data_IF_841438657628
#
_entry.id   IF_841438657628
#
_cell.length_a   1.000
_cell.length_b   1.000
_cell.length_c   1.000
_cell.angle_alpha   90.00
_cell.angle_beta   90.00
_cell.angle_gamma   90.00
#
_symmetry.space_group_name_H-M   'P 1'
#
loop_
_entity.id
_entity.type
_entity.pdbx_description
1 polymer ?
#
# COMPACT_ATOMS: atom_id res chain seq x y z
N UNK A 1 -13.43 9.96 -20.61
CA UNK A 1 -12.80 9.45 -19.58
C UNK A 1 -11.80 9.94 -19.10
N UNK A 2 -11.54 10.73 -17.67
CA UNK A 2 -10.77 11.18 -16.87
C UNK A 2 -9.93 10.03 -16.45
N UNK A 3 -8.91 10.44 -16.52
CA UNK A 3 -8.14 9.44 -16.22
C UNK A 3 -7.26 9.86 -14.50
N UNK A 4 -6.97 8.90 -13.63
CA UNK A 4 -6.65 9.42 -12.40
C UNK A 4 -5.57 10.32 -12.64
N UNK A 5 -5.03 11.18 -11.46
CA UNK A 5 -3.92 11.85 -11.54
C UNK A 5 -2.91 10.61 -10.84
N UNK A 6 -1.49 10.33 -11.42
CA UNK A 6 -0.66 9.57 -10.92
C UNK A 6 -0.49 9.47 -9.19
N UNK A 7 -0.47 8.78 -8.38
CA UNK A 7 -0.45 8.66 -7.24
C UNK A 7 -0.30 7.08 -7.06
N UNK A 8 -0.18 6.55 -5.36
CA UNK A 8 0.04 5.16 -4.92
C UNK A 8 -1.06 5.73 -3.68
N UNK A 9 -2.02 4.80 -3.61
CA UNK A 9 -2.82 4.91 -2.36
C UNK A 9 -2.58 3.18 -1.62
N UNK A 10 -2.22 3.02 -0.61
CA UNK A 10 -2.20 2.00 0.25
C UNK A 10 -3.76 1.50 1.17
N UNK A 11 -4.11 0.41 0.51
CA UNK A 11 -4.85 -0.16 1.59
C UNK A 11 -5.40 -1.19 2.58
N UNK A 12 -5.65 -1.08 3.73
CA UNK A 12 -5.55 -2.28 4.49
C UNK A 12 -6.88 -2.21 4.74
N UNK A 13 -7.23 -2.76 6.06
CA UNK A 13 -8.53 -2.42 6.97
C UNK A 13 -8.97 -1.83 7.75
N UNK A 14 -7.75 -1.56 8.71
CA UNK A 14 -7.79 -0.07 9.70
C UNK A 14 -7.39 0.72 9.58
N UNK A 15 -6.36 0.88 8.50
CA UNK A 15 -5.38 2.19 8.67
C UNK A 15 -4.92 2.27 9.74
N UNK A 16 -4.20 1.61 10.57
CA UNK A 16 -3.14 1.73 11.50
C UNK A 16 -2.28 0.89 11.55
N UNK A 17 -1.70 0.00 11.01
CA UNK A 17 -0.41 -1.57 11.15
C UNK A 17 0.14 -0.98 9.31
N UNK A 18 -1.00 -1.99 8.49
CA UNK A 18 -0.12 -2.17 7.41
C UNK A 18 0.07 -1.59 6.09
N UNK A 19 -1.05 -0.45 6.05
CA UNK A 19 -1.20 0.78 5.06
C UNK A 19 -0.48 2.04 5.62
N UNK A 20 -0.11 2.25 6.58
CA UNK A 20 0.55 3.77 7.17
C UNK A 20 1.50 3.05 7.28
N UNK A 21 1.93 2.13 7.79
CA UNK A 21 3.84 1.43 6.96
C UNK A 21 4.05 1.42 5.64
N UNK A 22 3.14 0.82 4.71
CA UNK A 22 3.62 0.87 3.33
C UNK A 22 3.78 2.42 3.04
N UNK A 23 2.69 3.46 3.67
CA UNK A 23 3.10 4.93 2.85
C UNK A 23 3.76 5.41 3.62
N UNK A 24 4.14 5.30 4.82
CA UNK A 24 5.48 6.05 5.04
C UNK A 24 6.60 5.52 4.75
N UNK A 25 6.61 4.35 4.49
CA UNK A 25 8.32 3.84 3.93
C UNK A 25 8.42 4.18 2.43
N UNK A 26 6.72 4.41 1.40
CA UNK A 26 7.23 4.58 0.75
C UNK A 26 7.77 6.04 0.19
N UNK A 27 6.71 6.91 0.88
CA UNK A 27 7.24 8.33 1.08
C UNK A 27 8.65 8.28 0.85
N UNK A 28 9.40 7.58 2.11
CA UNK A 28 11.21 7.94 2.26
C UNK A 28 11.66 7.28 1.30
N UNK A 29 11.24 5.81 0.81
CA UNK A 29 11.84 5.27 -0.18
C UNK A 29 12.14 6.17 -1.93
N UNK A 30 10.77 6.36 -1.72
CA UNK A 30 10.42 7.23 -3.33
C UNK A 30 11.14 8.61 -3.13
N UNK A 31 11.20 8.92 -2.43
CA UNK A 31 11.85 10.48 -2.27
C UNK A 31 13.59 10.13 -2.46
N UNK A 32 13.85 8.98 -1.60
CA UNK A 32 15.65 8.52 -1.75
C UNK A 32 16.15 7.80 -3.35
N UNK A 33 14.70 7.70 -4.07
CA UNK A 33 15.03 6.51 -5.29
C UNK A 33 14.23 8.08 -6.80
N UNK A 34 14.15 8.75 -5.97
CA UNK A 34 13.54 9.87 -7.20
C UNK A 34 12.61 9.72 -7.68
N UNK A 35 11.51 8.91 -7.23
CA UNK A 35 10.18 8.48 -7.53
C UNK A 35 9.54 9.83 -6.83
N UNK A 36 8.44 10.68 -7.80
CA UNK A 36 7.93 11.45 -7.53
C UNK A 36 6.52 11.25 -7.76
N UNK A 37 5.60 10.84 -6.86
CA UNK A 37 4.34 10.62 -6.78
C UNK A 37 3.91 10.53 -5.20
N UNK A 38 2.10 11.44 -5.48
CA UNK A 38 2.07 11.22 -3.95
C UNK A 38 1.70 10.24 -3.82
N UNK A 39 1.76 9.44 -2.38
CA UNK A 39 1.67 8.12 -1.38
C UNK A 39 0.10 8.48 -0.42
N UNK A 40 -0.61 7.56 0.06
CA UNK A 40 -0.94 7.90 0.90
C UNK A 40 -1.64 6.28 1.09
N UNK A 41 -2.89 6.32 2.16
CA UNK A 41 -3.35 5.16 2.47
C UNK A 41 -4.67 5.26 3.54
N UNK A 42 -5.33 4.18 3.01
CA UNK A 42 -7.02 4.72 3.84
C UNK A 42 -6.92 2.82 4.82
N UNK A 43 -8.32 2.97 5.38
CA UNK A 43 -8.87 1.69 6.01
C UNK A 43 -9.97 1.28 5.05
N UNK A 44 -10.76 0.60 4.87
CA UNK A 44 -11.75 0.00 4.48
C UNK A 44 -13.14 -0.10 5.74
N UNK A 45 -12.90 -0.22 6.78
CA UNK A 45 -13.33 0.20 7.79
C UNK A 45 -12.97 1.90 8.40
N UNK A 46 -13.79 2.23 9.45
CA UNK A 46 -14.09 3.61 9.89
C UNK A 46 -13.76 3.40 11.58
N UNK A 47 -13.18 1.94 12.13
CA UNK A 47 -13.24 2.27 13.82
C UNK A 47 -11.87 2.92 14.21
N UNK A 48 -11.39 3.20 13.67
CA UNK A 48 -9.67 3.92 13.87
C UNK A 48 -9.88 5.30 13.16
N UNK A 49 -10.74 6.11 12.49
CA UNK A 49 -10.86 6.96 11.92
C UNK A 49 -10.12 8.45 12.88
N UNK A 50 -9.09 9.33 12.53
CA UNK A 50 -8.49 10.21 13.52
C UNK A 50 -7.51 9.72 14.17
N UNK A 51 -7.34 8.12 14.35
CA UNK A 51 -5.81 7.99 15.46
C UNK A 51 -5.10 7.62 14.70
N UNK A 52 -3.83 7.93 15.59
CA UNK A 52 -2.67 7.70 14.73
C UNK A 52 -2.24 5.85 14.55
N UNK A 53 -1.01 5.73 13.85
CA UNK A 53 -0.79 4.21 13.87
C UNK A 53 -0.55 3.55 15.41
N UNK A 54 -0.50 2.44 14.94
CA UNK A 54 -0.39 1.44 16.18
C UNK A 54 1.10 1.63 16.65
N UNK A 55 1.12 1.69 18.18
CA UNK A 55 2.42 1.87 18.62
C UNK A 55 3.34 0.89 18.28
N UNK A 56 2.88 -0.31 18.31
CA UNK A 56 3.97 -1.30 17.66
C UNK A 56 4.50 -1.39 16.19
N UNK A 57 3.64 -0.32 15.49
CA UNK A 57 3.78 -1.03 14.25
C UNK A 57 4.49 0.94 13.92
N UNK A 58 4.58 1.76 14.37
CA UNK A 58 5.41 2.82 14.83
C UNK A 58 6.46 2.66 15.21
N UNK A 59 6.51 1.97 16.52
CA UNK A 59 8.37 1.48 17.25
C UNK A 59 9.00 1.02 16.28
N UNK A 60 8.28 -0.35 15.74
CA UNK A 60 9.35 -0.85 14.48
C UNK A 60 9.47 -0.21 13.33
N UNK A 61 8.84 0.86 12.78
CA UNK A 61 9.04 1.25 11.36
C UNK A 61 10.39 2.46 12.29
N UNK A 62 10.04 3.20 13.15
CA UNK A 62 10.88 4.15 13.87
C UNK A 62 12.39 3.31 14.13
N UNK A 63 12.14 2.25 14.66
CA UNK A 63 13.78 1.51 14.57
C UNK A 63 14.39 1.28 13.12
N UNK A 64 13.67 0.90 11.86
CA UNK A 64 14.37 1.50 11.01
C UNK A 64 14.30 2.48 10.05
N UNK A 65 14.63 3.67 10.68
CA UNK A 65 14.30 5.01 10.01
C UNK A 65 13.27 5.55 9.84
N UNK A 66 11.91 5.07 9.80
CA UNK A 66 10.71 5.20 9.43
C UNK A 66 9.96 6.26 10.22
N UNK A 67 9.22 7.17 10.11
CA UNK A 67 8.67 8.21 11.06
C UNK A 67 7.02 8.15 10.55
N UNK A 68 6.10 7.41 11.68
CA UNK A 68 5.11 7.32 11.36
C UNK A 68 3.76 8.35 11.99
N UNK A 69 4.67 9.38 12.79
CA UNK A 69 4.19 9.99 13.75
C UNK A 69 2.69 11.22 13.39
N UNK A 70 3.16 11.43 12.35
CA UNK A 70 2.09 12.27 11.49
C UNK A 70 0.79 11.12 11.15
N UNK A 71 1.10 10.65 11.20
CA UNK A 71 -0.38 9.25 10.82
C UNK A 71 -1.51 9.67 11.49
N UNK A 72 -2.44 9.98 10.44
CA UNK A 72 -4.00 9.82 11.04
C UNK A 72 -4.94 9.02 9.94
N UNK A 73 -5.37 8.12 10.51
CA UNK A 73 -6.33 6.95 10.08
C UNK A 73 -7.65 7.74 9.27
N UNK A 74 -8.04 7.15 8.13
CA UNK A 74 -8.98 7.32 7.01
C UNK A 74 -9.10 6.67 6.42
N UNK A 75 -10.57 6.58 6.35
CA UNK A 75 -11.62 5.28 5.38
C UNK A 75 -11.65 5.47 4.60
N UNK A 76 -10.80 4.58 3.59
CA UNK A 76 -11.68 4.16 1.64
C UNK A 76 -12.73 5.27 1.43
N UNK A 77 -12.95 5.94 0.56
CA UNK A 77 -13.74 6.72 0.07
C UNK A 77 -13.86 5.95 -1.53
N UNK A 78 -15.07 5.93 -2.35
CA UNK A 78 -14.95 5.14 -3.35
C UNK A 78 -14.52 6.76 -4.08
N UNK A 79 -14.31 7.57 -3.83
CA UNK A 79 -13.82 9.12 -4.79
C UNK A 79 -12.33 9.18 -4.87
N UNK A 80 -12.01 8.16 -4.44
CA UNK A 80 -10.08 7.72 -3.75
C UNK A 80 -9.35 7.14 -5.48
N UNK A 81 -10.58 6.17 -5.95
CA UNK A 81 -10.49 5.40 -7.40
C UNK A 81 -10.37 6.91 -8.46
N UNK A 82 -10.81 8.08 -7.74
CA UNK A 82 -10.77 9.19 -9.09
C UNK A 82 -9.10 10.17 -8.69
N UNK A 83 -8.90 9.67 -7.13
CA UNK A 83 -7.60 10.65 -6.73
C UNK A 83 -6.11 9.99 -6.93
N UNK A 84 -6.34 8.69 -7.18
CA UNK A 84 -4.95 7.88 -7.05
C UNK A 84 -5.15 6.70 -8.79
N UNK A 85 -4.24 6.62 -9.48
CA UNK A 85 -4.37 5.74 -10.37
C UNK A 85 -3.45 4.34 -10.03
N UNK A 86 -3.32 4.07 -8.93
CA UNK A 86 -2.69 2.78 -8.42
C UNK A 86 -3.21 2.51 -7.02
N UNK A 87 -4.18 2.04 -6.65
CA UNK A 87 -4.55 1.39 -5.62
C UNK A 87 -4.36 0.12 -5.29
N UNK A 88 -3.80 -0.07 -4.08
CA UNK A 88 -2.80 -1.43 -3.29
C UNK A 88 -3.32 -1.83 -2.49
N UNK A 89 -4.09 -2.91 -2.53
CA UNK A 89 -4.31 -3.78 -1.20
C UNK A 89 -3.69 -4.60 -0.61
N UNK A 90 -3.23 -4.78 0.60
CA UNK A 90 -2.17 -5.14 1.34
C UNK A 90 -2.61 -7.15 1.11
N UNK A 91 -3.80 -7.09 0.50
CA UNK A 91 -4.15 -8.57 1.08
C UNK A 91 -5.35 -8.72 -0.35
N UNK A 92 -5.60 -10.41 0.29
CA UNK A 92 -6.91 -10.62 -0.87
C UNK A 92 -8.06 -10.60 -0.27
N UNK A 93 -8.20 -10.13 0.59
CA UNK A 93 -9.47 -9.82 1.24
C UNK A 93 -9.68 -8.72 1.01
N UNK A 94 -9.02 -7.54 1.00
CA UNK A 94 -8.88 -6.23 0.90
C UNK A 94 -9.21 -6.14 -0.54
N UNK A 95 -8.18 -6.53 -1.48
CA UNK A 95 -8.33 -6.43 -2.93
C UNK A 95 -9.94 -7.15 -3.14
N UNK A 96 -10.64 -7.99 -2.74
CA UNK A 96 -11.85 -8.15 -3.34
C UNK A 96 -13.09 -7.06 -2.74
N UNK A 97 -13.05 -6.65 -1.85
CA UNK A 97 -13.63 -5.20 -1.65
C UNK A 97 -13.78 -4.30 -2.56
N UNK A 98 -12.20 -3.97 -2.68
CA UNK A 98 -12.13 -2.60 -3.77
C UNK A 98 -12.31 -3.47 -4.94
N UNK A 99 -12.57 -4.62 -5.42
CA UNK A 99 -12.97 -4.93 -6.44
C UNK A 99 -14.16 -4.87 -6.90
N UNK A 100 -15.20 -4.93 -5.75
CA UNK A 100 -16.46 -4.87 -5.89
C UNK A 100 -17.09 -3.18 -5.70
N UNK A 101 -16.05 -2.21 -5.58
CA UNK A 101 -16.42 -0.85 -5.86
C UNK A 101 -15.90 0.30 -6.82
N UNK A 102 -14.71 -0.75 -7.41
CA UNK A 102 -14.01 -0.11 -8.29
C UNK A 102 -15.37 0.23 -9.75
N UNK A 103 -15.04 1.70 -9.74
CA UNK A 103 -16.27 2.31 -11.23
C UNK A 103 -15.50 1.36 -12.78
N UNK A 104 -16.24 1.24 -13.71
CA UNK A 104 -16.36 0.66 -14.74
C UNK A 104 -15.15 1.75 -15.63
N UNK A 105 -13.98 1.93 -16.38
CA UNK A 105 -13.33 2.22 -17.25
C UNK A 105 -12.43 2.90 -15.71
N UNK A 106 -12.33 2.49 -15.05
CA UNK A 106 -10.98 2.67 -13.86
C UNK A 106 -10.39 1.91 -14.06
N UNK A 107 -9.03 2.21 -13.80
CA UNK A 107 -7.39 1.34 -13.24
C UNK A 107 -8.04 0.57 -12.30
N UNK A 108 -8.08 -1.04 -12.61
CA UNK A 108 -8.33 -1.87 -11.50
C UNK A 108 -6.94 -2.09 -9.94
N UNK A 109 -7.81 -1.69 -9.08
CA UNK A 109 -7.27 -2.16 -7.66
C UNK A 109 -6.60 -3.64 -7.88
N UNK A 110 -5.16 -3.54 -7.54
CA UNK A 110 -4.11 -4.61 -7.06
C UNK A 110 -3.49 -4.97 -6.06
N UNK A 111 -2.63 -6.30 -6.00
CA UNK A 111 -2.19 -6.38 -4.59
C UNK A 111 -1.08 -5.81 -4.67
N UNK A 112 -0.30 -5.18 -2.63
CA UNK A 112 0.53 -4.50 -3.29
C UNK A 112 1.56 -5.10 -4.07
N UNK A 113 1.92 -6.66 -3.04
CA UNK A 113 3.06 -7.33 -3.21
C UNK A 113 3.04 -7.96 -5.14
N UNK A 114 1.65 -7.85 -5.84
CA UNK A 114 1.87 -8.47 -7.23
C UNK A 114 1.89 -7.14 -8.07
N UNK A 115 1.71 -5.82 -7.81
CA UNK A 115 1.83 -4.86 -8.41
C UNK A 115 4.23 -4.55 -8.48
N UNK A 116 4.63 -5.37 -6.99
CA UNK A 116 5.77 -4.52 -6.42
C UNK A 116 6.82 -5.74 -7.63
N UNK A 117 5.68 -6.74 -7.86
CA UNK A 117 6.57 -8.00 -9.13
C UNK A 117 7.00 -9.22 -7.91
N UNK A 118 6.82 -9.21 -6.39
CA UNK A 118 7.14 -9.87 -5.74
C UNK A 118 6.10 -10.82 -5.53
N UNK A 119 4.56 -10.97 -6.04
CA UNK A 119 4.08 -12.40 -6.06
C UNK A 119 3.30 -12.13 -7.60
N UNK A 120 2.96 -13.43 -7.87
CA UNK A 120 1.79 -13.58 -8.97
C UNK A 120 0.34 -13.40 -8.64
N UNK A 121 -0.31 -12.91 -9.70
CA UNK A 121 -1.79 -13.14 -9.46
C UNK A 121 -2.49 -14.18 -8.78
N UNK A 122 -1.83 -15.16 -9.33
CA UNK A 122 -2.25 -16.66 -8.83
C UNK A 122 -1.89 -17.04 -7.52
N UNK A 123 -0.74 -16.25 -6.70
CA UNK A 123 -0.68 -15.90 -5.28
C UNK A 123 -1.29 -16.47 -4.38
N UNK A 124 -1.79 -17.34 -3.47
CA UNK A 124 -2.51 -16.92 -2.27
C UNK A 124 -2.12 -16.21 -1.52
N UNK A 125 -1.81 -16.94 -0.01
CA UNK A 125 -1.52 -16.24 1.34
C UNK A 125 0.06 -15.68 0.87
N UNK A 126 0.95 -16.23 0.15
CA UNK A 126 1.82 -15.50 -0.56
C UNK A 126 2.15 -14.70 -0.60
N UNK A 127 1.11 -13.52 -1.60
CA UNK A 127 1.00 -12.68 -2.20
C UNK A 127 0.13 -11.81 -1.24
N UNK A 128 -0.05 -12.10 -0.08
CA UNK A 128 -0.53 -10.89 0.98
C UNK A 128 0.45 -10.45 2.18
N UNK A 129 0.19 -9.25 2.62
CA UNK A 129 0.80 -8.23 3.44
C UNK A 129 0.52 -9.27 4.65
N UNK A 130 0.94 -10.22 5.70
CA UNK A 130 0.36 -10.36 6.60
C UNK A 130 -0.24 -9.70 7.97
N UNK A 131 -1.31 -9.63 8.61
CA UNK A 131 -1.99 -9.15 9.18
C UNK A 131 -1.20 -9.08 10.94
N UNK A 132 -0.26 -8.16 11.56
CA UNK A 132 0.88 -8.51 12.63
C UNK A 132 -0.49 -8.38 13.69
N UNK A 133 -1.45 -7.68 14.00
CA UNK A 133 -2.29 -6.84 14.97
C UNK A 133 -2.06 -7.81 16.31
N UNK A 134 -2.44 -8.96 15.87
CA UNK A 134 -2.43 -9.86 17.24
C UNK A 134 -1.32 -10.70 17.61
N UNK A 135 -0.41 -10.50 16.74
CA UNK A 135 1.15 -11.03 16.79
C UNK A 135 2.05 -10.41 17.70
N UNK A 136 3.30 -11.03 17.41
CA UNK A 136 4.51 -9.85 18.36
C UNK A 136 5.05 -9.18 17.76
N UNK A 137 5.96 -8.34 18.85
CA UNK A 137 7.27 -7.82 17.90
C UNK A 137 7.81 -7.83 17.16
N UNK A 138 8.28 -9.47 16.68
CA UNK A 138 8.98 -10.11 15.60
C UNK A 138 7.73 -9.61 14.19
N UNK A 139 6.54 -10.49 14.40
CA UNK A 139 5.69 -10.20 13.34
C UNK A 139 5.77 -8.88 13.09
N UNK A 140 5.35 -7.99 13.62
CA UNK A 140 5.90 -6.50 12.88
C UNK A 140 6.78 -6.23 12.58
N UNK A 141 7.74 -6.87 12.90
CA UNK A 141 9.28 -6.32 12.38
C UNK A 141 9.41 -7.22 10.74
N UNK A 142 9.11 -8.47 10.73
CA UNK A 142 8.54 -9.25 9.98
C UNK A 142 8.15 -8.55 8.67
N UNK A 143 6.83 -8.01 8.54
CA UNK A 143 5.67 -7.18 8.14
C UNK A 143 6.55 -5.81 7.50
N UNK A 144 7.04 -5.07 8.43
CA UNK A 144 8.15 -4.00 7.73
C UNK A 144 9.28 -4.24 6.76
N UNK A 145 9.70 -5.59 7.33
CA UNK A 145 10.72 -5.43 6.41
C UNK A 145 10.59 -6.55 4.74
N UNK A 146 9.12 -7.02 4.50
CA UNK A 146 8.13 -7.10 3.56
C UNK A 146 7.42 -6.25 3.12
N UNK A 147 7.13 -5.41 3.49
CA UNK A 147 6.47 -4.03 2.80
C UNK A 147 7.99 -2.92 2.18
N UNK A 148 9.05 -2.98 2.83
CA UNK A 148 10.47 -2.34 2.30
C UNK A 148 10.56 -2.81 1.41
N UNK A 149 10.51 -4.28 1.24
CA UNK A 149 11.05 -5.02 -0.12
C UNK A 149 10.23 -4.57 -0.97
N UNK A 150 9.04 -4.97 -0.95
CA UNK A 150 7.75 -4.10 -1.82
C UNK A 150 7.98 -2.96 -2.22
N UNK A 151 8.04 -2.26 -1.54
CA UNK A 151 8.32 -0.62 -1.79
C UNK A 151 9.37 -0.58 -2.75
N UNK A 152 10.29 -0.92 -2.44
CA UNK A 152 11.70 -0.67 -3.40
C UNK A 152 11.61 -1.54 -4.49
N UNK A 153 10.62 -2.38 -4.64
CA UNK A 153 10.74 -2.77 -6.27
C UNK A 153 9.62 -2.48 -6.85
N UNK A 154 8.75 -1.87 -6.16
CA UNK A 154 7.57 -1.28 -6.79
C UNK A 154 8.11 0.06 -7.22
N UNK A 155 9.11 0.58 -6.63
CA UNK A 155 9.85 1.89 -6.99
C UNK A 155 10.57 1.84 -8.01
N UNK A 156 11.67 0.32 -8.47
CA UNK A 156 12.06 0.36 -9.21
C UNK A 156 11.54 0.24 -10.87
N UNK A 157 10.66 -0.49 -10.39
CA UNK A 157 9.17 -0.28 -11.52
C UNK A 157 9.01 0.65 -11.89
N UNK A 158 8.37 2.07 -11.29
CA UNK A 158 7.95 2.86 -11.13
C UNK A 158 9.02 4.19 -11.87
N UNK A 159 9.98 3.81 -11.63
CA UNK A 159 11.59 4.54 -12.00
C UNK A 159 11.95 4.19 -13.48
N UNK A 160 11.16 3.37 -14.39
CA UNK A 160 11.63 2.63 -15.57
C UNK A 160 10.64 3.64 -16.65
N UNK A 161 11.42 4.25 -17.21
CA UNK A 161 10.54 4.80 -18.27
C UNK A 161 10.00 3.74 -19.58
N UNK A 162 8.81 3.86 -19.66
CA UNK A 162 7.87 2.87 -20.24
C UNK A 162 8.12 2.29 -21.28
N UNK A 163 9.09 0.78 -21.09
CA UNK A 163 8.94 -0.11 -22.07
C UNK A 163 7.10 -0.21 -23.10
N UNK A 164 7.78 0.08 -24.41
CA UNK A 164 5.93 -0.32 -24.72
C UNK A 164 6.43 -1.69 -24.62
N UNK A 165 4.91 -1.91 -24.16
CA UNK A 165 5.01 -3.64 -23.83
C UNK A 165 5.04 -4.25 -25.12
N UNK A 166 5.75 -5.47 -25.19
CA UNK A 166 6.27 -6.11 -26.48
C UNK A 166 4.39 -6.60 -26.81
N UNK A 167 3.82 -6.24 -27.55
CA UNK A 167 2.29 -7.19 -28.02
C UNK A 167 3.08 -8.67 -28.33
N UNK A 168 2.72 -9.74 -27.72
CA UNK A 168 2.59 -11.21 -28.19
C UNK A 168 2.28 -11.65 -30.19
#
# INVERSE_FOLDING_TARGET
MIRPPPGVLFVCLGNICRSPTAEYVARTEFDRLGVQLPVASRGLGDWHVGQGADPRAAAAARGAGYDLSAHRARQFDDDDFQRFDRVLAVDRATLAELLRRVPDDTPPPERFLVAAGLASRQAGAAGDVPDPYTGTRDDFLEVLGLIRRGVEALAARLSRPDRPEARP
#
